data_IF_444441469851
#
_entry.id   IF_444441469851
#
_cell.length_a   1.000
_cell.length_b   1.000
_cell.length_c   1.000
_cell.angle_alpha   90.00
_cell.angle_beta   90.00
_cell.angle_gamma   90.00
#
_symmetry.space_group_name_H-M   'P 1'
#
loop_
_entity.id
_entity.type
_entity.pdbx_description
1 polymer ?
#
# COMPACT_ATOMS: atom_id res chain seq x y z
N UNK A 1 20.64 27.35 -17.36
CA UNK A 1 19.34 26.31 -18.15
C UNK A 1 18.82 25.73 -17.81
N UNK A 2 17.67 25.50 -18.00
CA UNK A 2 16.63 24.17 -17.64
C UNK A 2 16.75 23.21 -18.38
N UNK A 3 17.52 21.92 -18.27
CA UNK A 3 17.52 20.66 -18.59
C UNK A 3 16.63 19.47 -18.44
N UNK A 4 15.94 19.01 -19.46
CA UNK A 4 15.28 17.62 -18.72
C UNK A 4 16.47 16.59 -18.42
N UNK A 5 16.17 15.72 -17.00
CA UNK A 5 17.07 14.48 -16.10
C UNK A 5 16.10 13.75 -15.63
N UNK A 6 16.70 12.79 -15.49
CA UNK A 6 15.71 11.50 -14.46
C UNK A 6 16.13 11.34 -13.65
N UNK A 7 14.63 11.13 -12.52
CA UNK A 7 15.65 10.95 -10.97
C UNK A 7 15.09 9.39 -10.65
N UNK A 8 15.80 8.46 -10.45
CA UNK A 8 15.83 6.99 -9.99
C UNK A 8 15.40 7.05 -8.52
N UNK A 9 14.47 5.91 -7.79
CA UNK A 9 14.14 5.69 -6.33
C UNK A 9 15.24 5.87 -5.88
N UNK A 10 15.87 6.36 -4.52
CA UNK A 10 17.01 6.35 -3.48
C UNK A 10 16.95 5.10 -3.26
N UNK A 11 16.07 4.29 -2.79
CA UNK A 11 16.56 2.68 -2.55
C UNK A 11 16.96 2.10 -3.83
N UNK A 12 17.08 2.56 -4.69
CA UNK A 12 17.21 1.56 -5.91
C UNK A 12 16.12 0.95 -6.46
N UNK A 13 15.13 0.48 -6.60
CA UNK A 13 14.19 -0.18 -6.94
C UNK A 13 13.60 1.02 -8.63
N UNK A 14 13.48 -0.29 -9.35
CA UNK A 14 13.09 0.32 -10.65
C UNK A 14 11.73 1.21 -10.97
N UNK A 15 11.87 2.15 -10.71
CA UNK A 15 10.97 3.10 -10.88
C UNK A 15 11.59 4.82 -11.34
N UNK A 16 11.54 5.66 -12.19
CA UNK A 16 12.10 6.61 -12.45
C UNK A 16 10.80 7.86 -13.16
N UNK A 17 11.34 8.83 -12.44
CA UNK A 17 10.68 10.22 -12.73
C UNK A 17 11.59 11.19 -13.64
N UNK A 18 10.44 11.98 -14.36
CA UNK A 18 11.37 12.95 -15.18
C UNK A 18 10.76 14.43 -14.36
N UNK A 19 12.19 15.56 -14.57
CA UNK A 19 12.19 16.51 -14.38
C UNK A 19 12.80 17.63 -15.10
N UNK A 20 12.47 18.53 -15.53
CA UNK A 20 12.82 20.13 -16.21
C UNK A 20 13.07 21.10 -15.65
N UNK A 21 14.63 20.84 -15.45
CA UNK A 21 15.52 21.85 -14.09
C UNK A 21 14.59 21.49 -12.60
N UNK A 22 14.22 22.09 -11.72
CA UNK A 22 13.79 22.04 -10.78
C UNK A 22 11.66 21.75 -10.68
N UNK A 23 11.65 21.27 -11.82
CA UNK A 23 10.58 21.51 -12.24
C UNK A 23 9.75 19.78 -12.52
N UNK A 24 9.18 19.11 -11.52
CA UNK A 24 8.72 17.59 -11.74
C UNK A 24 7.71 17.54 -12.78
N UNK A 25 7.90 16.63 -13.79
CA UNK A 25 7.15 16.04 -14.32
C UNK A 25 6.34 14.69 -14.42
N UNK A 26 5.52 14.85 -14.87
CA UNK A 26 4.08 14.25 -14.07
C UNK A 26 3.02 13.75 -15.38
N UNK A 27 2.30 12.80 -15.89
CA UNK A 27 1.08 12.49 -16.75
C UNK A 27 0.03 12.40 -16.01
N UNK A 28 -1.42 12.82 -16.74
CA UNK A 28 -2.57 12.44 -16.44
C UNK A 28 -2.41 10.87 -17.15
N UNK A 29 -3.35 10.03 -16.41
CA UNK A 29 -3.78 8.67 -16.95
C UNK A 29 -5.40 8.37 -17.61
N UNK A 30 -5.71 9.20 -16.52
CA UNK A 30 -7.50 9.76 -16.61
C UNK A 30 -7.99 10.95 -16.12
N UNK A 31 -9.39 11.28 -16.28
CA UNK A 31 -10.27 12.15 -15.14
C UNK A 31 -10.85 11.48 -14.57
N UNK A 32 -11.01 11.95 -12.93
CA UNK A 32 -11.63 10.81 -12.19
C UNK A 32 -13.26 11.43 -12.59
N UNK A 33 -14.04 10.15 -12.91
CA UNK A 33 -15.17 9.83 -12.29
C UNK A 33 -15.56 9.07 -11.04
N UNK A 34 -15.12 9.55 -10.03
CA UNK A 34 -15.21 8.64 -8.51
C UNK A 34 -15.52 9.61 -7.41
N UNK A 35 -16.29 9.21 -6.83
CA UNK A 35 -16.84 9.56 -5.60
C UNK A 35 -16.02 10.08 -4.65
N UNK A 36 -15.90 11.15 -3.77
CA UNK A 36 -14.98 11.54 -2.60
C UNK A 36 -13.32 11.94 -3.63
N UNK A 37 -13.92 13.37 -4.49
CA UNK A 37 -12.24 14.10 -4.78
C UNK A 37 -12.74 14.89 -3.99
N UNK A 38 -13.64 15.13 -3.52
CA UNK A 38 -13.86 16.03 -2.17
C UNK A 38 -14.72 15.74 -0.66
N UNK A 39 -13.72 15.93 0.19
CA UNK A 39 -13.56 15.42 1.66
C UNK A 39 -14.89 16.44 2.36
N UNK A 40 -15.51 15.09 2.85
CA UNK A 40 -16.89 15.23 3.13
C UNK A 40 -17.05 15.32 4.71
N UNK A 41 -15.74 15.44 5.23
CA UNK A 41 -15.74 15.21 6.89
C UNK A 41 -16.20 13.95 7.67
N UNK A 42 -16.35 12.84 6.53
CA UNK A 42 -16.58 11.71 6.89
C UNK A 42 -15.35 11.24 7.82
N UNK A 43 -15.20 10.06 8.45
CA UNK A 43 -13.81 9.27 8.79
C UNK A 43 -13.71 8.47 7.70
N UNK A 44 -12.02 8.81 7.75
CA UNK A 44 -11.28 8.79 6.56
C UNK A 44 -11.99 9.47 4.79
N UNK A 45 -12.39 10.09 5.37
CA UNK A 45 -12.65 11.20 4.10
C UNK A 45 -11.46 12.14 3.20
N UNK A 46 -10.46 11.87 3.66
CA UNK A 46 -9.16 12.64 3.63
C UNK A 46 -8.28 11.34 2.13
N UNK A 47 -8.95 10.02 2.67
CA UNK A 47 -8.32 9.36 1.86
C UNK A 47 -8.87 9.26 0.81
N UNK A 48 -8.26 9.44 -0.70
CA UNK A 48 -8.66 9.24 -1.88
C UNK A 48 -9.06 7.33 -2.29
N UNK A 49 -10.13 7.12 -1.71
CA UNK A 49 -10.35 5.87 -1.34
C UNK A 49 -11.36 5.46 -2.66
N UNK A 50 -11.07 5.95 -4.13
CA UNK A 50 -11.64 5.44 -5.57
C UNK A 50 -10.96 3.93 -5.67
N UNK A 51 -11.49 3.50 -6.75
CA UNK A 51 -11.12 2.63 -7.48
C UNK A 51 -9.59 2.29 -7.62
N UNK A 52 -8.89 1.79 -7.01
CA UNK A 52 -7.01 1.76 -7.39
C UNK A 52 -7.12 0.89 -9.41
N UNK A 53 -6.13 2.21 -9.38
CA UNK A 53 -5.64 1.44 -11.14
C UNK A 53 -4.33 0.19 -11.15
N UNK A 54 -4.35 -0.60 -11.93
CA UNK A 54 -3.54 -2.23 -11.47
C UNK A 54 -1.93 -1.23 -11.93
N UNK A 55 -1.23 -1.71 -11.33
CA UNK A 55 -0.09 -0.95 -11.17
C UNK A 55 0.57 -1.80 -12.72
N UNK A 56 0.22 -2.99 -13.01
CA UNK A 56 0.60 -3.60 -14.27
C UNK A 56 0.02 -2.79 -15.16
N UNK A 57 -0.87 -2.70 -15.42
CA UNK A 57 -1.50 -1.67 -16.35
C UNK A 57 -1.17 0.02 -16.66
N UNK A 58 0.31 0.33 -15.66
CA UNK A 58 0.61 1.86 -15.54
C UNK A 58 1.93 1.66 -16.71
N UNK A 59 2.06 3.21 -17.24
CA UNK A 59 3.08 3.24 -17.91
C UNK A 59 4.52 3.16 -17.73
N UNK A 60 4.99 2.17 -18.10
CA UNK A 60 6.06 1.16 -18.18
C UNK A 60 7.53 2.10 -18.72
N UNK A 61 8.15 2.82 -18.10
CA UNK A 61 9.69 3.29 -18.62
C UNK A 61 10.60 1.86 -19.43
N UNK A 62 10.86 2.21 -21.28
CA UNK A 62 11.94 1.32 -21.11
C UNK A 62 13.11 2.16 -21.78
N UNK A 63 14.29 1.25 -21.60
CA UNK A 63 15.04 2.41 -22.56
C UNK A 63 16.88 1.68 -21.43
N UNK A 64 17.67 2.67 -21.75
CA UNK A 64 19.11 2.56 -21.41
C UNK A 64 19.26 4.30 -19.85
N UNK A 65 18.99 3.73 -18.88
CA UNK A 65 19.05 4.57 -17.78
C UNK A 65 19.96 6.04 -18.25
N UNK A 66 21.17 6.17 -18.70
CA UNK A 66 21.83 6.87 -18.96
C UNK A 66 21.16 7.97 -20.06
N UNK A 67 20.27 7.50 -21.14
CA UNK A 67 20.16 7.90 -22.17
C UNK A 67 18.48 8.41 -22.33
N UNK A 68 17.46 7.91 -21.02
CA UNK A 68 16.72 8.46 -21.07
C UNK A 68 15.60 9.92 -21.33
N UNK A 69 15.91 10.49 -20.22
CA UNK A 69 16.27 12.32 -20.25
C UNK A 69 16.48 12.78 -21.87
N UNK A 70 17.61 12.25 -22.59
CA UNK A 70 17.47 12.64 -24.07
C UNK A 70 16.61 12.23 -25.12
N UNK A 71 15.27 11.03 -25.19
CA UNK A 71 14.49 10.79 -25.38
C UNK A 71 12.98 11.50 -25.04
N UNK A 72 12.99 12.53 -23.94
CA UNK A 72 11.91 13.00 -23.39
C UNK A 72 12.07 14.30 -24.15
N UNK A 73 11.16 14.61 -25.11
CA UNK A 73 11.46 15.49 -26.37
C UNK A 73 9.94 16.62 -26.26
N UNK A 74 10.83 17.68 -26.24
CA UNK A 74 9.58 19.18 -25.39
C UNK A 74 8.34 19.10 -26.91
N UNK A 75 7.05 19.14 -26.36
CA UNK A 75 6.23 19.51 -27.61
C UNK A 75 6.38 20.99 -28.02
N UNK A 76 5.73 21.22 -29.22
CA UNK A 76 5.79 22.80 -29.92
C UNK A 76 4.44 23.23 -28.84
N UNK A 77 5.06 24.71 -28.99
CA UNK A 77 3.85 25.67 -28.45
C UNK A 77 4.42 25.98 -27.03
N UNK A 78 5.73 26.51 -26.50
CA UNK A 78 6.28 26.82 -25.66
C UNK A 78 5.77 26.58 -24.15
N UNK A 79 4.87 25.84 -24.60
CA UNK A 79 4.40 25.11 -22.90
C UNK A 79 5.75 24.07 -22.72
N UNK A 80 5.56 24.23 -21.17
CA UNK A 80 6.22 23.32 -20.61
C UNK A 80 5.55 21.91 -20.60
N UNK A 81 5.60 21.20 -21.97
CA UNK A 81 5.12 19.70 -22.16
C UNK A 81 6.38 19.01 -22.93
N UNK A 82 6.15 17.56 -22.72
CA UNK A 82 6.92 16.91 -23.27
C UNK A 82 6.70 16.03 -23.36
N UNK A 83 6.76 15.04 -24.82
CA UNK A 83 6.80 13.38 -25.04
C UNK A 83 7.58 12.42 -24.50
N UNK A 84 7.01 11.39 -23.71
CA UNK A 84 7.72 10.16 -23.61
C UNK A 84 7.23 8.57 -24.33
N UNK A 85 6.42 9.43 -25.86
CA UNK A 85 6.46 8.36 -26.30
C UNK A 85 7.15 7.11 -26.70
N UNK A 86 8.40 7.38 -27.17
CA UNK A 86 9.51 6.42 -27.45
C UNK A 86 10.09 5.69 -26.12
N UNK A 87 9.89 6.47 -24.65
CA UNK A 87 10.32 5.61 -23.82
C UNK A 87 8.87 4.62 -23.29
N UNK A 88 7.68 4.75 -23.32
CA UNK A 88 6.73 4.20 -22.72
C UNK A 88 6.44 2.69 -23.40
N UNK A 89 6.24 1.54 -22.83
CA UNK A 89 6.01 0.13 -23.52
C UNK A 89 5.14 0.34 -23.96
N UNK A 90 3.91 0.47 -23.34
CA UNK A 90 2.28 0.43 -23.54
C UNK A 90 1.71 1.43 -24.57
N UNK A 91 0.84 0.47 -26.05
CA UNK A 91 0.66 0.98 -26.83
C UNK A 91 -0.65 2.51 -26.47
N UNK A 92 -1.23 2.06 -25.57
CA UNK A 92 -2.31 2.94 -25.04
C UNK A 92 -1.50 4.15 -24.44
N UNK A 93 -0.49 4.71 -24.12
CA UNK A 93 -0.36 5.56 -23.47
C UNK A 93 1.12 6.40 -24.61
N UNK A 94 1.19 5.76 -25.77
CA UNK A 94 1.59 6.74 -26.53
C UNK A 94 1.79 7.80 -26.44
N UNK A 95 0.26 8.72 -26.89
CA UNK A 95 0.25 9.78 -26.81
C UNK A 95 -0.04 10.81 -25.43
N UNK A 96 0.64 10.12 -24.43
CA UNK A 96 0.77 10.57 -22.97
C UNK A 96 1.61 11.52 -23.04
N UNK A 97 0.82 12.92 -22.31
CA UNK A 97 2.15 14.15 -21.83
C UNK A 97 2.79 14.15 -20.66
N UNK A 98 4.09 14.45 -20.74
CA UNK A 98 4.67 15.13 -19.37
C UNK A 98 4.48 16.66 -19.27
N UNK A 99 3.73 17.20 -18.44
CA UNK A 99 3.29 18.34 -17.95
C UNK A 99 4.11 18.59 -16.32
N UNK A 100 3.94 20.09 -16.31
CA UNK A 100 4.39 20.13 -14.65
C UNK A 100 3.68 19.45 -13.62
N UNK A 101 4.30 18.72 -12.37
CA UNK A 101 2.92 18.19 -11.95
C UNK A 101 1.93 19.19 -11.21
N UNK A 102 2.46 20.42 -10.40
CA UNK A 102 1.19 21.49 -10.34
C UNK A 102 0.59 22.32 -11.09
N UNK A 103 0.30 21.53 -12.50
CA UNK A 103 -0.72 21.71 -13.66
C UNK A 103 -1.88 20.52 -13.67
N UNK A 104 -1.30 19.55 -12.78
CA UNK A 104 -2.19 18.08 -12.37
C UNK A 104 -3.13 18.39 -11.52
N UNK A 105 -4.72 18.55 -11.88
CA UNK A 105 -5.55 18.46 -10.56
C UNK A 105 -6.82 17.91 -11.17
N UNK A 106 -7.58 17.09 -10.04
CA UNK A 106 -8.50 16.39 -10.59
C UNK A 106 -8.28 15.01 -11.19
N UNK A 107 -7.40 15.29 -11.56
CA UNK A 107 -6.89 13.50 -11.96
C UNK A 107 -6.19 12.73 -11.74
N UNK A 108 -6.28 11.38 -11.71
CA UNK A 108 -5.39 10.49 -12.22
C UNK A 108 -4.10 10.76 -12.55
N UNK A 109 -2.88 10.50 -11.88
CA UNK A 109 -1.64 10.58 -12.51
C UNK A 109 -0.67 9.58 -11.72
N UNK A 110 0.55 9.76 -13.02
CA UNK A 110 1.81 9.30 -12.38
C UNK A 110 3.26 10.38 -12.68
N UNK A 111 3.82 10.16 -11.20
CA UNK A 111 4.82 10.68 -11.31
C UNK A 111 6.51 9.81 -11.84
N UNK A 112 6.12 8.85 -10.73
CA UNK A 112 7.00 7.71 -10.85
C UNK A 112 6.78 6.44 -11.63
N UNK A 113 7.34 6.23 -12.84
CA UNK A 113 7.18 5.68 -13.60
C UNK A 113 7.37 4.25 -13.48
N UNK A 114 6.97 3.00 -13.36
CA UNK A 114 7.36 1.63 -13.47
C UNK A 114 8.78 1.58 -14.53
N UNK A 115 10.15 1.46 -14.26
CA UNK A 115 11.24 1.38 -15.34
C UNK A 115 11.51 0.02 -15.55
N UNK A 116 11.84 -0.92 -17.11
CA UNK A 116 12.79 -1.69 -17.14
C UNK A 116 13.86 -1.47 -18.35
N UNK A 117 15.16 -2.27 -18.46
CA UNK A 117 15.39 -2.42 -19.23
C UNK A 117 15.18 -2.70 -20.39
N UNK A 118 15.38 -2.51 -21.59
CA UNK A 118 14.92 -3.10 -22.99
C UNK A 118 14.93 -4.76 -22.91
N UNK A 119 15.95 -5.83 -22.69
CA UNK A 119 16.46 -6.97 -21.59
C UNK A 119 15.64 -7.20 -20.80
N UNK A 120 15.22 -6.43 -19.75
CA UNK A 120 14.53 -6.76 -18.34
C UNK A 120 13.20 -6.76 -18.32
N UNK A 121 12.77 -6.26 -19.72
CA UNK A 121 11.25 -5.75 -19.55
C UNK A 121 10.15 -6.91 -19.76
N UNK A 122 10.45 -8.29 -20.36
CA UNK A 122 9.45 -8.80 -20.26
C UNK A 122 9.24 -9.80 -18.80
N UNK A 123 10.57 -10.07 -18.07
CA UNK A 123 10.64 -10.50 -16.67
C UNK A 123 9.95 -9.48 -15.60
N UNK A 124 10.39 -8.09 -16.18
CA UNK A 124 10.15 -7.11 -14.85
C UNK A 124 8.21 -6.94 -15.45
N UNK A 125 7.85 -7.09 -16.74
CA UNK A 125 6.16 -6.93 -16.69
C UNK A 125 5.39 -7.82 -16.29
N UNK A 126 6.04 -9.14 -16.00
CA UNK A 126 5.49 -10.70 -15.93
C UNK A 126 5.23 -10.45 -13.92
N UNK A 127 6.59 -10.01 -13.80
CA UNK A 127 7.08 -9.84 -11.99
C UNK A 127 5.61 -8.85 -11.53
N UNK A 128 5.87 -7.75 -12.11
CA UNK A 128 4.44 -6.76 -12.32
C UNK A 128 2.86 -7.22 -11.93
N UNK A 129 2.73 -8.03 -13.01
CA UNK A 129 1.70 -8.52 -13.47
C UNK A 129 1.11 -9.56 -12.20
N UNK A 130 2.42 -10.82 -11.62
CA UNK A 130 2.00 -11.59 -10.83
C UNK A 130 1.76 -10.45 -9.44
N UNK A 131 2.49 -9.78 -9.19
CA UNK A 131 2.72 -9.31 -7.92
C UNK A 131 1.46 -8.22 -7.41
N UNK A 132 1.02 -7.38 -8.62
CA UNK A 132 -0.62 -7.16 -8.54
C UNK A 132 -1.64 -8.03 -9.10
N UNK A 133 -1.89 -8.84 -9.33
CA UNK A 133 -3.05 -9.86 -9.18
C UNK A 133 -2.84 -10.30 -7.69
N UNK A 134 -1.48 -10.76 -7.28
CA UNK A 134 -1.86 -11.45 -5.96
C UNK A 134 -2.27 -10.19 -4.69
N UNK A 135 -2.07 -8.94 -5.24
CA UNK A 135 -2.29 -7.77 -4.24
C UNK A 135 -4.11 -7.36 -4.58
N UNK A 136 -4.15 -7.58 -6.07
CA UNK A 136 -5.85 -7.34 -5.99
C UNK A 136 -6.84 -8.07 -5.57
N UNK A 137 -6.18 -9.42 -5.58
CA UNK A 137 -7.10 -10.77 -4.65
C UNK A 137 -7.49 -10.50 -3.29
N UNK A 138 -5.95 -9.89 -2.77
CA UNK A 138 -6.09 -9.92 -1.12
C UNK A 138 -6.55 -8.44 -1.32
N UNK A 139 -7.04 -6.79 -2.04
CA UNK A 139 -7.42 -5.89 -1.68
C UNK A 139 -8.99 -6.72 -2.13
N UNK A 140 -9.65 -7.32 -2.92
CA UNK A 140 -10.91 -7.71 -3.21
C UNK A 140 -11.31 -8.43 -2.44
N UNK A 141 -10.40 -9.02 -1.23
CA UNK A 141 -10.91 -10.23 -0.28
C UNK A 141 -10.98 -9.28 1.23
N UNK A 142 -10.17 -8.05 1.09
CA UNK A 142 -10.54 -7.02 2.27
C UNK A 142 -11.98 -6.56 2.45
N UNK A 143 -12.14 -6.62 3.68
CA UNK A 143 -13.46 -5.83 4.22
C UNK A 143 -13.04 -4.65 4.94
N UNK A 144 -12.16 -4.82 5.64
CA UNK A 144 -11.45 -3.62 7.03
C UNK A 144 -10.11 -3.75 6.91
N UNK A 145 -9.11 -3.08 7.19
CA UNK A 145 -7.94 -2.62 6.96
C UNK A 145 -7.47 -1.41 7.99
N UNK A 146 -6.46 -2.03 9.29
CA UNK A 146 -5.66 -1.40 10.15
C UNK A 146 -4.24 -1.23 10.12
N UNK A 147 -3.51 -0.25 9.48
CA UNK A 147 -2.32 -0.48 9.82
C UNK A 147 -1.85 0.17 10.78
N UNK A 148 -1.07 -0.79 11.81
CA UNK A 148 -0.94 -0.53 13.40
C UNK A 148 0.05 0.20 13.25
N UNK A 149 0.32 0.96 14.79
CA UNK A 149 1.09 1.60 14.70
C UNK A 149 1.45 3.25 14.22
N UNK A 150 0.50 3.40 13.48
CA UNK A 150 -0.38 4.93 12.76
C UNK A 150 -1.32 5.90 13.49
N UNK A 151 -1.24 6.76 14.38
CA UNK A 151 -2.44 7.46 14.52
C UNK A 151 -3.71 7.29 14.07
N UNK A 152 -3.53 7.53 13.04
CA UNK A 152 -5.04 7.92 12.17
C UNK A 152 -5.37 6.98 11.67
N UNK A 153 -5.05 5.30 11.13
CA UNK A 153 -5.43 4.50 10.91
C UNK A 153 -6.02 3.59 12.55
N UNK A 154 -5.63 3.92 13.61
CA UNK A 154 -5.80 3.37 15.09
C UNK A 154 -7.12 4.20 15.70
N UNK A 155 -6.99 5.63 15.53
CA UNK A 155 -7.80 5.97 15.82
C UNK A 155 -9.44 6.34 15.38
N UNK A 156 -8.94 5.97 13.95
CA UNK A 156 -10.37 5.41 12.78
C UNK A 156 -10.62 3.81 13.81
N UNK A 157 -10.12 3.38 13.62
CA UNK A 157 -10.66 1.88 14.60
C UNK A 157 -10.69 1.57 15.71
N UNK A 158 -11.07 2.96 17.04
CA UNK A 158 -11.51 3.11 18.18
C UNK A 158 -10.25 2.39 19.07
N UNK A 159 -9.23 2.41 18.79
CA UNK A 159 -7.84 1.90 19.21
C UNK A 159 -8.15 2.25 20.96
N UNK A 160 -8.06 1.14 21.95
CA UNK A 160 -7.95 1.36 23.14
C UNK A 160 -6.59 0.19 23.98
N UNK A 161 -6.17 0.01 24.64
CA UNK A 161 -5.09 -0.59 25.32
C UNK A 161 -4.29 -0.13 26.31
N UNK A 162 -3.70 -0.97 26.94
CA UNK A 162 -2.59 -0.67 28.18
C UNK A 162 -1.34 -1.69 28.15
N UNK A 163 -0.50 -0.74 28.22
CA UNK A 163 1.04 -1.03 28.09
C UNK A 163 1.43 -1.82 26.92
N UNK A 164 1.40 -0.55 25.71
CA UNK A 164 1.25 -1.09 24.64
C UNK A 164 2.58 -0.07 23.92
N UNK A 165 3.03 -0.53 22.98
CA UNK A 165 4.43 0.51 22.31
C UNK A 165 3.98 0.09 20.73
N UNK A 166 4.72 1.17 20.28
CA UNK A 166 4.71 1.44 18.55
C UNK A 166 5.68 1.87 18.09
N UNK A 167 6.43 1.33 16.98
CA UNK A 167 7.09 1.55 16.23
C UNK A 167 7.46 1.50 14.76
N UNK A 168 8.68 1.29 14.33
CA UNK A 168 9.09 1.16 12.52
C UNK A 168 10.11 0.45 13.02
N UNK A 169 9.51 -1.31 11.62
CA UNK A 169 10.58 -1.75 11.59
C UNK A 169 10.67 -2.26 9.82
N UNK A 170 11.66 -2.69 9.29
CA UNK A 170 11.55 -2.62 8.03
C UNK A 170 10.64 -1.74 6.82
N UNK A 171 10.45 -0.48 7.31
CA UNK A 171 9.95 0.68 6.90
C UNK A 171 8.62 0.16 6.98
N UNK A 172 7.72 -0.46 8.05
CA UNK A 172 6.54 -1.01 8.23
C UNK A 172 6.27 -0.32 9.83
N UNK A 173 5.45 0.68 9.81
CA UNK A 173 4.63 0.84 11.35
C UNK A 173 4.31 -0.33 12.24
N UNK A 174 4.51 -0.67 13.02
CA UNK A 174 3.92 -1.87 14.06
C UNK A 174 3.28 -1.70 15.38
N UNK A 175 2.65 -2.22 16.10
CA UNK A 175 2.05 -2.43 17.83
C UNK A 175 2.32 -3.71 18.32
N UNK A 176 2.54 -3.62 19.80
CA UNK A 176 3.02 -4.52 20.31
C UNK A 176 2.54 -4.03 21.69
N UNK A 177 2.87 -4.88 22.88
CA UNK A 177 2.99 -4.54 23.81
C UNK A 177 2.85 -5.52 24.80
N UNK A 178 2.85 -5.23 26.33
CA UNK A 178 3.10 -6.37 27.52
C UNK A 178 1.52 -6.43 28.32
N UNK A 179 0.82 -5.83 27.96
CA UNK A 179 -0.84 -5.42 28.19
C UNK A 179 -1.39 -5.88 27.00
N UNK A 180 -2.29 -5.35 26.71
CA UNK A 180 -3.46 -5.60 25.55
C UNK A 180 -3.36 -4.45 24.83
N UNK A 181 -4.17 -4.87 23.87
CA UNK A 181 -4.28 -3.42 22.82
C UNK A 181 -5.60 -4.21 22.13
N UNK A 182 -7.22 -3.20 21.32
CA UNK A 182 -7.75 -3.85 21.09
C UNK A 182 -8.30 -2.82 19.45
N UNK A 183 -9.51 -3.23 18.74
CA UNK A 183 -9.52 -2.12 17.25
C UNK A 183 -11.15 -2.89 17.76
N UNK A 184 -12.19 -2.05 17.14
CA UNK A 184 -13.51 -1.96 16.01
C UNK A 184 -13.09 -2.14 14.67
N UNK A 185 -13.58 -3.16 14.26
CA UNK A 185 -13.51 -3.57 12.53
C UNK A 185 -15.01 -3.77 12.22
N UNK A 186 -15.25 -3.34 11.11
CA UNK A 186 -16.61 -2.87 10.40
C UNK A 186 -17.02 -3.96 9.73
N UNK A 187 -17.49 -4.78 9.52
CA UNK A 187 -18.04 -5.75 8.88
C UNK A 187 -19.78 -5.74 8.19
N UNK A 188 -19.42 -3.96 7.34
CA UNK A 188 -21.41 -3.71 6.99
C UNK A 188 -21.96 -4.77 6.86
N UNK A 189 -21.86 -5.71 5.86
CA UNK A 189 -22.53 -6.44 5.00
C UNK A 189 -22.37 -8.02 5.67
N UNK A 190 -21.89 -8.19 7.22
CA UNK A 190 -21.91 -9.73 7.62
C UNK A 190 -21.15 -10.69 6.76
N UNK A 191 -19.82 -10.15 5.87
CA UNK A 191 -18.95 -11.05 4.84
C UNK A 191 -18.05 -11.69 5.12
N UNK A 192 -17.59 -10.88 6.56
CA UNK A 192 -16.21 -11.44 6.88
C UNK A 192 -16.16 -13.26 7.33
N UNK A 193 -14.95 -13.75 6.98
CA UNK A 193 -14.89 -15.08 7.85
C UNK A 193 -13.52 -15.40 8.51
N UNK A 194 -12.49 -14.24 8.03
CA UNK A 194 -11.28 -14.41 8.95
C UNK A 194 -10.74 -13.08 9.69
N UNK A 195 -9.82 -13.05 10.12
CA UNK A 195 -9.14 -11.99 10.67
C UNK A 195 -7.68 -12.30 10.40
N UNK A 196 -7.03 -11.20 9.17
CA UNK A 196 -5.36 -11.97 8.72
C UNK A 196 -4.70 -10.71 9.53
N UNK A 197 -3.76 -11.43 10.21
CA UNK A 197 -1.96 -10.57 10.86
C UNK A 197 -1.47 -10.38 9.78
N UNK A 198 -0.62 -9.59 9.56
CA UNK A 198 0.92 -9.56 9.31
C UNK A 198 2.01 -9.22 10.37
N UNK A 199 3.05 -10.36 10.38
CA UNK A 199 3.90 -10.02 11.52
C UNK A 199 5.27 -10.80 10.68
N UNK A 200 6.14 -10.58 11.79
CA UNK A 200 7.57 -10.35 11.22
C UNK A 200 8.15 -11.87 12.08
N UNK A 201 8.70 -12.77 10.98
CA UNK A 201 8.94 -14.45 11.10
C UNK A 201 9.89 -14.66 12.09
N UNK A 202 10.71 -13.66 12.22
CA UNK A 202 12.33 -14.13 13.14
C UNK A 202 11.90 -13.85 14.75
N UNK A 203 10.33 -13.03 14.79
CA UNK A 203 10.29 -12.57 16.05
C UNK A 203 9.93 -13.94 17.15
N UNK A 204 10.28 -13.83 18.52
CA UNK A 204 10.74 -15.00 19.38
C UNK A 204 10.17 -14.22 21.07
N UNK A 205 9.76 -15.61 21.67
CA UNK A 205 9.38 -15.02 22.90
C UNK A 205 8.20 -14.23 23.15
N UNK A 206 7.36 -14.58 21.92
CA UNK A 206 6.32 -13.51 22.13
C UNK A 206 4.90 -14.89 22.31
N UNK A 207 4.23 -14.45 23.23
CA UNK A 207 2.91 -15.41 23.34
C UNK A 207 1.61 -14.07 23.56
N UNK A 208 0.95 -14.41 22.79
CA UNK A 208 -0.59 -13.72 23.35
C UNK A 208 -1.63 -13.98 22.67
N UNK A 209 -3.01 -14.08 23.06
CA UNK A 209 -4.50 -14.47 22.65
C UNK A 209 -4.95 -13.41 22.02
N UNK A 210 -5.81 -14.10 20.64
CA UNK A 210 -6.84 -13.08 20.12
C UNK A 210 -7.92 -13.35 20.33
N UNK A 211 -8.65 -12.62 20.79
CA UNK A 211 -9.67 -12.81 21.23
C UNK A 211 -11.08 -11.66 20.51
N UNK A 212 -11.82 -12.41 19.96
CA UNK A 212 -13.04 -11.60 18.97
C UNK A 212 -14.29 -11.68 19.67
N UNK A 213 -14.71 -9.99 19.81
CA UNK A 213 -15.90 -9.86 20.83
C UNK A 213 -15.94 -10.89 22.32
N UNK A 214 -14.91 -10.71 23.44
CA UNK A 214 -14.99 -11.21 23.97
C UNK A 214 -14.63 -12.81 24.39
N UNK A 215 -14.41 -13.66 23.47
CA UNK A 215 -14.36 -14.59 23.27
C UNK A 215 -12.72 -15.09 23.09
N UNK A 216 -12.14 -15.54 23.73
CA UNK A 216 -10.88 -16.29 23.10
C UNK A 216 -11.07 -17.21 22.11
N UNK A 217 -10.50 -17.02 20.94
CA UNK A 217 -10.45 -17.82 19.82
C UNK A 217 -9.01 -17.88 19.46
N UNK A 218 -8.13 -18.33 19.68
CA UNK A 218 -6.36 -18.52 19.42
C UNK A 218 -5.54 -17.72 20.31
N UNK A 219 -4.59 -18.83 20.57
CA UNK A 219 -3.64 -18.07 21.16
C UNK A 219 -2.33 -18.09 20.33
N UNK A 220 -1.82 -17.11 19.75
CA UNK A 220 -0.39 -17.14 19.08
C UNK A 220 0.61 -17.39 19.95
N UNK A 221 1.90 -18.24 19.41
CA UNK A 221 3.52 -18.40 19.75
C UNK A 221 4.44 -18.02 18.90
N UNK A 222 5.15 -17.09 19.38
CA UNK A 222 6.55 -16.88 18.37
C UNK A 222 7.18 -17.29 18.46
N UNK A 223 8.20 -18.44 17.97
CA UNK A 223 9.81 -19.64 18.16
C UNK A 223 10.71 -18.62 17.10
N UNK A 224 10.14 -17.90 16.31
CA UNK A 224 11.62 -17.41 14.91
C UNK A 224 11.48 -18.29 14.45
N UNK A 225 11.09 -19.56 13.90
CA UNK A 225 10.78 -20.51 12.90
C UNK A 225 10.17 -19.99 11.22
N UNK A 226 9.52 -18.82 11.54
CA UNK A 226 8.81 -18.26 10.58
C UNK A 226 10.04 -17.74 9.20
N UNK A 227 11.33 -17.60 9.74
CA UNK A 227 12.43 -16.99 8.85
C UNK A 227 12.26 -14.94 9.02
N UNK A 228 13.44 -14.72 8.35
CA UNK A 228 13.67 -13.55 8.04
C UNK A 228 12.92 -12.46 7.40
N UNK A 229 11.54 -13.10 7.10
CA UNK A 229 10.17 -11.89 6.19
C UNK A 229 9.28 -12.22 7.32
N UNK A 230 8.71 -11.15 6.32
CA UNK A 230 7.15 -10.63 6.58
C UNK A 230 6.39 -11.93 6.29
N UNK A 231 5.11 -12.40 7.01
CA UNK A 231 4.52 -13.34 6.99
C UNK A 231 2.59 -13.43 7.41
N UNK A 232 2.00 -14.05 6.78
CA UNK A 232 0.40 -13.37 7.00
C UNK A 232 -0.54 -14.64 8.10
N UNK A 233 -0.82 -14.42 8.77
CA UNK A 233 -1.49 -15.67 9.91
C UNK A 233 -3.06 -15.38 9.82
N UNK A 234 -3.57 -16.38 9.23
CA UNK A 234 -5.18 -16.39 9.45
C UNK A 234 -5.87 -16.93 10.61
N UNK A 235 -6.51 -16.04 10.96
CA UNK A 235 -7.32 -16.41 11.93
C UNK A 235 -9.01 -16.67 11.66
N UNK A 236 -9.44 -17.74 11.65
CA UNK A 236 -11.15 -17.90 11.31
C UNK A 236 -12.14 -17.16 12.48
N UNK A 237 -12.62 -16.55 12.31
CA UNK A 237 -14.29 -15.99 13.25
C UNK A 237 -15.16 -17.35 13.42
N UNK A 238 -15.37 -17.33 14.46
CA UNK A 238 -16.64 -18.36 14.64
C UNK A 238 -17.64 -17.93 14.23
N UNK A 239 -18.73 -18.44 13.55
CA UNK A 239 -19.87 -17.76 12.97
C UNK A 239 -20.61 -17.25 14.30
N UNK A 240 -20.81 -18.08 15.25
CA UNK A 240 -21.58 -17.20 16.69
C UNK A 240 -21.13 -15.72 17.27
N UNK A 241 -19.58 -15.60 16.60
CA UNK A 241 -19.13 -14.23 16.68
C UNK A 241 -19.43 -13.39 16.03
N UNK A 242 -19.49 -13.56 14.51
CA UNK A 242 -19.99 -12.78 13.57
C UNK A 242 -20.88 -11.57 13.37
N UNK A 243 -20.62 -10.44 13.49
CA UNK A 243 -20.99 -9.17 14.03
C UNK A 243 -21.02 -8.07 12.64
N UNK A 244 -21.75 -7.27 12.83
CA UNK A 244 -21.55 -6.07 11.92
C UNK A 244 -20.35 -5.30 12.82
N UNK A 245 -20.07 -4.85 13.68
CA UNK A 245 -18.78 -4.38 14.13
C UNK A 245 -18.29 -5.96 15.23
N UNK A 246 -16.66 -5.62 14.71
CA UNK A 246 -15.85 -6.93 15.26
C UNK A 246 -14.95 -6.07 16.22
N UNK A 247 -14.96 -6.64 17.59
CA UNK A 247 -14.22 -5.92 18.19
C UNK A 247 -13.06 -7.04 18.33
N UNK A 248 -11.89 -6.75 18.05
CA UNK A 248 -10.55 -7.59 18.02
C UNK A 248 -9.70 -6.69 18.82
N UNK A 249 -9.53 -7.88 19.96
CA UNK A 249 -8.82 -7.43 21.03
C UNK A 249 -6.89 -8.77 21.30
N UNK A 250 -6.23 -8.13 21.56
CA UNK A 250 -4.74 -8.83 21.39
C UNK A 250 -4.52 -8.85 23.16
N UNK A 251 -4.47 -9.87 23.70
CA UNK A 251 -3.82 -10.24 25.29
C UNK A 251 -2.24 -10.30 25.78
N UNK A 252 -1.57 -10.05 26.29
CA UNK A 252 -0.36 -10.70 26.14
C UNK A 252 -0.24 -11.90 27.31
N UNK A 253 0.43 -12.57 27.19
CA UNK A 253 0.09 -13.46 27.56
C UNK A 253 0.54 -13.80 29.19
N UNK A 254 0.81 -14.51 30.62
CA UNK A 254 1.22 -13.97 31.53
C UNK A 254 3.16 -14.01 31.33
N UNK A 255 3.51 -12.81 31.39
CA UNK A 255 5.23 -12.34 31.28
C UNK A 255 5.66 -13.12 30.17
N UNK A 256 4.71 -12.34 29.32
CA UNK A 256 5.32 -12.82 27.12
C UNK A 256 4.54 -11.31 27.23
N UNK A 257 4.67 -11.14 25.54
CA UNK A 257 4.40 -9.83 25.10
C UNK A 257 4.08 -10.15 24.01
N UNK A 258 2.89 -9.40 23.64
CA UNK A 258 2.33 -9.12 21.67
C UNK A 258 3.31 -9.28 21.02
N UNK A 259 3.48 -10.31 19.97
CA UNK A 259 4.07 -9.93 18.73
C UNK A 259 4.22 -8.39 17.90
N UNK A 260 5.25 -7.77 16.69
CA UNK A 260 4.74 -6.99 16.10
C UNK A 260 3.95 -7.49 15.37
N UNK A 261 2.32 -6.80 15.41
CA UNK A 261 1.47 -6.83 14.53
C UNK A 261 1.96 -5.72 13.92
N UNK A 262 1.58 -6.03 12.17
CA UNK A 262 1.95 -4.43 11.40
C UNK A 262 0.91 -4.24 10.54
N UNK A 263 0.37 -4.98 10.61
CA UNK A 263 -1.39 -4.75 9.70
C UNK A 263 -2.38 -5.66 10.36
N UNK A 264 -3.48 -5.20 10.56
CA UNK A 264 -4.77 -6.35 10.64
C UNK A 264 -5.83 -5.78 9.66
N UNK A 265 -6.50 -7.10 8.68
CA UNK A 265 -7.17 -6.59 7.91
C UNK A 265 -8.55 -8.02 8.10
N UNK A 266 -9.14 -7.39 8.15
CA UNK A 266 -10.76 -8.17 8.30
C UNK A 266 -11.06 -8.83 6.61
N UNK A 267 -11.47 -10.15 6.75
CA UNK A 267 -11.60 -10.93 5.28
C UNK A 267 -12.88 -11.73 5.12
N UNK A 268 -12.92 -11.81 3.65
CA UNK A 268 -14.27 -12.84 3.43
C UNK A 268 -13.54 -13.98 3.65
#
# INVERSE_FOLDING_TARGET
>A
PMHTSTEFMPDGSDWVSFVHGPVVLAAALDTLDQPNITADGSRMGHIASGKLLPINEAPLVTGTKSTLANQVKPLPNDALEFSAATLIYQPKYKDLKLVPFYNLEEKRYVIYFPYATIEGLPERAKAIALAEKEKQALELATIDLVNTGEQQPESDHDFKGEKTENGTFNDQHFRNGSGWFSYVLQNKDLQARKVRLLLYGAEKNRTFDVIINSKLVTQISMDGGNGNTFFSKDILIPESLMNKEITLRFEASKGARIANIYEVRLMR
#
